data_IF_587805383873
#
_entry.id   IF_587805383873
#
_cell.length_a   1.000
_cell.length_b   1.000
_cell.length_c   1.000
_cell.angle_alpha   90.00
_cell.angle_beta   90.00
_cell.angle_gamma   90.00
#
_symmetry.space_group_name_H-M   'P 1'
#
loop_
_entity.id
_entity.type
_entity.pdbx_description
1 polymer ?
#
# COMPACT_ATOMS: atom_id res chain seq x y z
N UNK A 1 -14.81 -2.18 -3.51
CA UNK A 1 -13.87 -1.97 -3.59
C UNK A 1 -13.57 -2.44 -5.27
N UNK A 2 -13.10 -1.55 -6.53
CA UNK A 2 -13.86 -1.71 -7.64
C UNK A 2 -13.00 -3.16 -8.35
N UNK A 3 -13.76 -3.80 -9.20
CA UNK A 3 -13.53 -5.30 -9.46
C UNK A 3 -11.83 -4.99 -10.50
N UNK A 4 -11.79 -3.82 -11.55
CA UNK A 4 -10.80 -3.60 -12.43
C UNK A 4 -9.63 -3.09 -11.57
N UNK A 5 -9.54 -2.31 -10.47
CA UNK A 5 -8.69 -2.12 -9.41
C UNK A 5 -7.82 -3.57 -8.33
N UNK A 6 -8.46 -4.76 -7.88
CA UNK A 6 -8.48 -5.94 -8.26
C UNK A 6 -7.50 -6.63 -8.53
N UNK A 7 -8.15 -6.60 -10.46
CA UNK A 7 -7.21 -7.04 -11.40
C UNK A 7 -6.13 -6.38 -11.74
N UNK A 8 -5.84 -5.70 -11.42
CA UNK A 8 -4.61 -4.52 -11.40
C UNK A 8 -3.52 -4.69 -10.40
N UNK A 9 -4.27 -5.13 -9.61
CA UNK A 9 -3.39 -5.33 -8.16
C UNK A 9 -3.12 -6.62 -8.13
N UNK A 10 -3.83 -7.66 -9.12
CA UNK A 10 -3.10 -9.29 -9.18
C UNK A 10 -2.09 -9.15 -10.45
N UNK A 11 -2.02 -7.75 -11.58
CA UNK A 11 -0.97 -8.07 -12.38
C UNK A 11 0.56 -6.98 -11.56
N UNK A 12 0.23 -6.42 -10.40
CA UNK A 12 1.34 -5.81 -10.32
C UNK A 12 2.14 -6.67 -9.05
N UNK A 13 1.18 -7.66 -8.46
CA UNK A 13 1.32 -8.61 -7.65
C UNK A 13 2.28 -9.68 -8.55
N UNK A 14 1.59 -9.94 -9.76
CA UNK A 14 2.95 -11.51 -10.41
C UNK A 14 4.30 -10.39 -10.84
N UNK A 15 4.24 -9.03 -10.90
CA UNK A 15 5.59 -8.33 -11.54
C UNK A 15 6.36 -7.99 -10.54
N UNK A 16 5.82 -8.63 -8.93
CA UNK A 16 6.70 -8.15 -8.12
C UNK A 16 6.38 -6.44 -7.38
N UNK A 17 5.87 -5.81 -7.76
CA UNK A 17 5.39 -4.42 -7.36
C UNK A 17 4.91 -3.90 -6.74
N UNK A 18 4.17 -5.15 -5.85
CA UNK A 18 3.58 -4.68 -4.30
C UNK A 18 4.25 -5.14 -3.42
N UNK A 19 4.52 -4.14 -2.23
CA UNK A 19 4.98 -4.28 -1.29
C UNK A 19 4.03 -4.05 0.06
N UNK A 20 3.92 -5.00 1.09
CA UNK A 20 3.44 -5.06 1.98
C UNK A 20 3.90 -5.41 3.73
N UNK A 21 2.70 -5.09 4.24
CA UNK A 21 3.56 -5.04 5.76
C UNK A 21 3.49 -3.16 7.02
N UNK A 22 3.72 -3.15 7.79
CA UNK A 22 3.73 -1.46 7.85
C UNK A 22 4.87 -1.10 8.06
N UNK A 23 5.79 -1.61 8.20
CA UNK A 23 7.04 -1.23 8.30
C UNK A 23 7.97 -0.79 7.18
N UNK A 24 7.69 -1.55 5.99
CA UNK A 24 7.94 -1.99 4.95
C UNK A 24 7.35 -0.65 3.69
N UNK A 25 6.08 -0.65 4.30
CA UNK A 25 5.33 0.17 3.40
C UNK A 25 5.90 1.64 3.72
N UNK A 26 6.30 2.07 5.40
CA UNK A 26 6.74 3.06 5.99
C UNK A 26 8.01 3.64 5.35
N UNK A 27 8.91 2.34 5.06
CA UNK A 27 10.44 2.54 4.44
C UNK A 27 10.07 3.55 2.89
N UNK A 28 9.43 2.41 2.42
CA UNK A 28 8.86 2.69 1.34
C UNK A 28 8.47 4.09 0.94
N UNK A 29 7.56 4.63 1.35
CA UNK A 29 7.04 5.93 1.48
C UNK A 29 7.90 6.67 1.65
N UNK A 30 8.81 6.61 2.90
CA UNK A 30 9.56 7.67 3.22
C UNK A 30 11.02 7.70 2.21
N UNK A 31 11.33 6.98 1.56
CA UNK A 31 12.29 6.69 0.55
C UNK A 31 11.84 7.46 -0.64
N UNK A 32 10.51 7.70 -1.04
CA UNK A 32 9.66 8.45 -1.74
C UNK A 32 9.52 7.31 -3.01
N UNK A 33 9.56 6.15 -3.31
CA UNK A 33 9.46 4.87 -3.89
C UNK A 33 8.22 4.28 -4.14
N UNK A 34 7.22 5.07 -3.35
CA UNK A 34 5.56 4.17 -3.44
C UNK A 34 5.37 5.50 -4.00
N UNK A 35 4.07 4.91 -5.40
CA UNK A 35 3.08 5.75 -6.28
C UNK A 35 1.86 5.42 -5.83
N UNK A 36 1.44 5.00 -4.78
CA UNK A 36 -0.21 4.30 -3.91
C UNK A 36 0.14 3.76 -2.79
N UNK A 37 -0.94 4.22 -1.98
CA UNK A 37 -0.67 3.12 -0.46
C UNK A 37 -1.82 2.69 -0.19
N UNK A 38 -2.25 1.71 0.14
CA UNK A 38 -3.70 0.83 0.25
C UNK A 38 -3.84 0.98 1.77
N UNK A 39 -4.88 0.91 2.49
CA UNK A 39 -4.98 1.04 3.60
C UNK A 39 -6.62 0.25 3.59
N UNK A 40 -6.48 -1.06 4.19
CA UNK A 40 -7.92 -1.37 4.58
C UNK A 40 -8.82 -0.74 5.61
N UNK A 41 -10.27 -1.29 5.55
CA UNK A 41 -10.80 0.21 6.70
C UNK A 41 -10.77 -0.81 8.20
N UNK A 42 -10.31 -1.97 8.55
CA UNK A 42 -10.11 -2.64 9.51
C UNK A 42 -8.67 -2.61 9.96
N UNK A 43 -8.26 -1.44 9.72
CA UNK A 43 -6.67 -0.88 10.24
C UNK A 43 -7.08 -0.06 11.63
N UNK A 44 -5.59 -0.44 12.38
CA UNK A 44 -5.29 -0.33 13.91
C UNK A 44 -4.99 1.06 13.66
N UNK A 45 -5.18 1.87 14.92
CA UNK A 45 -4.91 3.60 15.09
C UNK A 45 -4.10 4.05 14.78
N UNK A 46 -2.83 3.41 15.39
CA UNK A 46 -1.14 3.53 14.62
C UNK A 46 -1.32 3.48 13.26
N UNK A 47 -2.18 2.73 12.73
CA UNK A 47 -1.29 2.41 11.33
C UNK A 47 -2.53 3.68 10.38
N UNK A 48 -3.46 4.29 10.50
CA UNK A 48 -4.44 5.37 9.82
C UNK A 48 -3.59 6.83 9.51
N UNK A 49 -2.91 6.52 10.45
CA UNK A 49 -2.38 8.46 10.65
C UNK A 49 -1.10 8.49 9.95
N UNK A 50 -0.31 7.33 9.93
CA UNK A 50 1.51 7.57 9.36
C UNK A 50 1.73 8.09 8.37
N UNK A 51 0.96 8.36 7.27
CA UNK A 51 1.03 8.62 6.17
C UNK A 51 2.12 10.28 5.84
N UNK A 52 2.41 10.88 4.72
CA UNK A 52 3.03 11.89 5.15
C UNK A 52 2.30 13.14 4.82
N UNK A 53 2.17 14.46 5.77
CA UNK A 53 1.55 15.24 5.12
C UNK A 53 2.19 15.87 3.91
#
# INVERSE_FOLDING_TARGET
MDEKFLQLLGLANRAKKITTGEELVLKAVRSGKTSLVVLADDVSSGTEKKGPK
#
